data_IF_479850534877
#
_entry.id   IF_479850534877
#
_cell.length_a   1.000
_cell.length_b   1.000
_cell.length_c   1.000
_cell.angle_alpha   90.00
_cell.angle_beta   90.00
_cell.angle_gamma   90.00
#
_symmetry.space_group_name_H-M   'P 1'
#
loop_
_entity.id
_entity.type
_entity.pdbx_description
1 polymer ?
#
# COMPACT_ATOMS: atom_id res chain seq x y z
N UNK A 1 3.11 -19.08 10.41
CA UNK A 1 3.99 -18.41 11.50
C UNK A 1 4.55 -18.38 12.48
N UNK A 2 5.63 -18.66 12.72
CA UNK A 2 5.86 -18.21 14.63
C UNK A 2 6.76 -16.75 14.34
N UNK A 3 5.61 -16.55 15.61
CA UNK A 3 5.65 -15.04 15.81
C UNK A 3 6.39 -14.21 16.82
N UNK A 4 7.41 -15.58 17.22
CA UNK A 4 8.28 -15.85 18.33
C UNK A 4 9.31 -14.31 18.03
N UNK A 5 8.90 -13.06 18.64
CA UNK A 5 10.29 -11.85 18.26
C UNK A 5 10.59 -11.29 17.34
N UNK A 6 8.95 -10.24 17.69
CA UNK A 6 9.12 -8.77 16.60
C UNK A 6 9.27 -8.10 17.74
N UNK A 7 10.09 -7.18 17.73
CA UNK A 7 10.25 -6.28 18.67
C UNK A 7 9.80 -4.95 17.24
N UNK A 8 9.00 -4.27 18.83
CA UNK A 8 8.38 -3.15 18.53
C UNK A 8 8.88 -1.69 18.08
N UNK A 9 8.55 -1.61 16.61
CA UNK A 9 9.35 0.20 15.75
C UNK A 9 9.96 -0.67 15.34
N UNK A 10 10.43 -1.92 14.72
CA UNK A 10 11.08 -2.54 13.10
C UNK A 10 10.29 -2.03 11.92
N UNK A 11 11.25 -2.28 11.03
CA UNK A 11 10.90 -3.05 10.01
C UNK A 11 10.18 -4.26 9.65
N UNK A 12 10.44 -4.76 10.58
CA UNK A 12 10.16 -6.60 10.78
C UNK A 12 8.52 -6.52 11.23
N UNK A 13 8.66 -5.57 12.34
CA UNK A 13 6.69 -5.40 12.68
C UNK A 13 6.36 -4.86 12.01
N UNK A 14 6.24 -4.21 11.02
CA UNK A 14 5.28 -3.82 9.96
C UNK A 14 5.15 -4.52 8.87
N UNK A 15 6.19 -5.24 8.75
CA UNK A 15 5.59 -6.45 7.78
C UNK A 15 4.71 -7.59 8.26
N UNK A 16 5.36 -7.85 9.41
CA UNK A 16 4.05 -8.94 9.98
C UNK A 16 2.99 -8.29 10.36
N UNK A 17 2.70 -7.18 10.96
CA UNK A 17 1.17 -6.39 11.33
C UNK A 17 0.40 -6.89 9.87
N UNK A 18 1.36 -6.15 8.40
CA UNK A 18 0.56 -5.81 7.00
C UNK A 18 0.08 -7.53 6.83
N UNK A 19 1.22 -8.29 7.37
CA UNK A 19 0.99 -9.93 6.56
C UNK A 19 -0.35 -10.36 7.57
N UNK A 20 -0.39 -10.25 9.39
CA UNK A 20 -1.12 -10.93 10.27
C UNK A 20 -2.66 -9.85 10.00
N UNK A 21 -2.65 -8.95 9.93
CA UNK A 21 -4.07 -8.10 9.38
C UNK A 21 -4.47 -8.28 7.90
N UNK A 22 -3.65 -8.98 6.90
CA UNK A 22 -4.07 -9.78 5.83
C UNK A 22 -4.94 -11.12 6.41
N UNK A 23 -4.35 -12.00 6.94
CA UNK A 23 -4.90 -13.01 7.17
C UNK A 23 -5.77 -12.90 8.76
N UNK A 24 -5.45 -12.07 9.12
CA UNK A 24 -7.07 -12.07 10.52
C UNK A 24 -8.13 -11.44 9.62
N UNK A 25 -8.68 -10.78 9.04
CA UNK A 25 -9.61 -10.18 7.75
C UNK A 25 -9.65 -11.30 6.90
N UNK A 26 -9.31 -12.39 6.81
CA UNK A 26 -9.55 -13.31 5.78
C UNK A 26 -11.28 -14.01 5.86
N UNK A 27 -10.82 -14.61 7.72
CA UNK A 27 -12.35 -14.98 8.12
C UNK A 27 -12.53 -14.57 9.71
N UNK A 28 -13.20 -13.12 9.78
CA UNK A 28 -13.62 -12.11 10.82
C UNK A 28 -14.32 -13.15 11.79
N UNK A 29 -15.42 -13.93 11.31
CA UNK A 29 -15.97 -14.72 12.23
C UNK A 29 -15.83 -16.02 12.51
N UNK A 30 -14.32 -16.62 11.53
CA UNK A 30 -13.80 -17.91 12.17
C UNK A 30 -13.17 -17.52 13.34
N UNK A 31 -12.12 -16.21 13.29
CA UNK A 31 -10.90 -15.88 14.25
C UNK A 31 -11.70 -15.00 15.57
N UNK A 32 -12.31 -14.58 15.11
CA UNK A 32 -12.83 -13.26 16.48
C UNK A 32 -14.40 -13.85 16.40
N UNK A 33 -14.97 -14.26 17.59
CA UNK A 33 -16.32 -14.69 18.06
C UNK A 33 -16.67 -13.57 18.97
N UNK A 34 -17.44 -12.39 18.28
CA UNK A 34 -18.17 -11.27 19.19
C UNK A 34 -18.56 -11.40 20.53
N UNK A 35 -18.11 -10.63 21.52
CA UNK A 35 -18.71 -11.37 23.06
C UNK A 35 -19.11 -9.85 23.43
N UNK A 36 -19.53 -8.82 22.30
CA UNK A 36 -19.93 -7.44 23.08
C UNK A 36 -21.05 -6.83 21.97
N UNK A 37 -22.06 -5.80 22.07
CA UNK A 37 -22.79 -5.90 21.53
C UNK A 37 -22.09 -4.90 20.03
N UNK A 38 -21.51 -4.37 20.76
CA UNK A 38 -20.57 -3.29 19.94
C UNK A 38 -20.13 -4.12 18.83
N UNK A 39 -19.22 -4.73 19.00
CA UNK A 39 -18.87 -5.99 18.46
C UNK A 39 -19.43 -6.69 17.19
N UNK A 40 -20.55 -7.09 17.64
CA UNK A 40 -21.64 -7.41 16.56
C UNK A 40 -22.04 -6.46 15.70
N UNK A 41 -22.34 -5.48 16.49
CA UNK A 41 -22.75 -4.43 15.27
C UNK A 41 -22.22 -4.10 14.33
N UNK A 42 -20.78 -3.99 14.87
CA UNK A 42 -19.61 -3.59 14.04
C UNK A 42 -19.47 -5.00 13.08
N UNK A 43 -19.57 -6.10 13.19
CA UNK A 43 -19.54 -7.11 11.85
C UNK A 43 -20.69 -6.83 11.06
N UNK A 44 -22.02 -6.61 11.85
CA UNK A 44 -23.27 -6.44 11.06
C UNK A 44 -23.18 -5.06 9.81
N UNK A 45 -22.49 -4.21 10.23
CA UNK A 45 -22.22 -3.04 9.45
C UNK A 45 -21.32 -3.66 8.48
N UNK A 46 -19.84 -4.40 8.67
CA UNK A 46 -19.05 -4.61 7.95
C UNK A 46 -19.34 -5.84 6.54
N UNK A 47 -20.62 -6.24 7.28
CA UNK A 47 -20.98 -7.10 6.83
C UNK A 47 -22.34 -6.54 5.14
N UNK A 48 -23.02 -5.70 5.76
CA UNK A 48 -23.61 -4.58 4.80
C UNK A 48 -23.02 -3.65 3.73
N UNK A 49 -21.53 -3.20 3.99
CA UNK A 49 -20.59 -2.91 3.59
C UNK A 49 -20.72 -4.00 2.13
N UNK A 50 -19.95 -5.06 2.64
CA UNK A 50 -19.39 -5.91 1.84
C UNK A 50 -20.40 -6.87 0.90
N UNK A 51 -21.29 -6.71 1.79
CA UNK A 51 -22.94 -7.73 0.65
C UNK A 51 -22.92 -6.70 -0.82
N UNK A 52 -22.46 -5.37 -0.41
CA UNK A 52 -22.91 -4.53 -1.80
C UNK A 52 -21.33 -3.91 -2.39
N UNK A 53 -20.31 -4.41 -1.95
CA UNK A 53 -18.70 -4.29 -3.05
C UNK A 53 -18.55 -5.58 -4.09
N UNK A 54 -18.23 -5.24 -5.37
CA UNK A 54 -18.03 -5.99 -5.71
C UNK A 54 -16.92 -7.05 -5.76
N UNK A 55 -17.15 -8.11 -5.74
CA UNK A 55 -15.65 -9.32 -5.58
C UNK A 55 -14.92 -10.08 -6.62
N UNK A 56 -15.12 -9.18 -8.10
CA UNK A 56 -13.81 -9.72 -8.97
C UNK A 56 -14.79 -8.73 -10.14
N UNK A 57 -13.84 -8.45 -11.39
CA UNK A 57 -14.32 -8.01 -12.87
C UNK A 57 -15.54 -8.60 -13.20
N UNK A 58 -16.02 -9.82 -12.71
CA UNK A 58 -17.34 -10.84 -13.26
C UNK A 58 -18.21 -10.78 -12.26
N UNK A 59 -18.39 -9.66 -11.46
CA UNK A 59 -18.73 -9.80 -10.15
C UNK A 59 -20.51 -8.77 -10.60
N UNK A 60 -21.57 -9.57 -10.90
CA UNK A 60 -22.58 -8.80 -10.89
C UNK A 60 -23.52 -7.73 -9.81
N UNK A 61 -22.39 -7.31 -9.06
CA UNK A 61 -22.59 -6.14 -8.48
C UNK A 61 -22.32 -5.11 -8.80
N UNK A 62 -21.61 -4.80 -9.88
CA UNK A 62 -20.77 -3.79 -10.59
C UNK A 62 -22.36 -3.46 -11.18
N UNK A 63 -23.20 -3.94 -11.41
CA UNK A 63 -24.69 -3.49 -12.31
C UNK A 63 -25.33 -2.43 -11.01
N UNK A 64 -25.12 -3.02 -10.38
CA UNK A 64 -26.03 -1.37 -9.17
C UNK A 64 -24.75 -0.25 -8.89
N UNK A 65 -24.08 -0.57 -9.67
CA UNK A 65 -23.26 1.12 -10.25
C UNK A 65 -22.93 1.36 -11.57
N UNK A 66 -24.04 0.49 -12.40
CA UNK A 66 -23.87 0.96 -13.98
C UNK A 66 -22.99 0.36 -14.66
N UNK A 67 -21.81 -0.45 -14.16
CA UNK A 67 -21.02 -0.86 -14.47
C UNK A 67 -21.21 -2.17 -14.92
N UNK A 68 -21.13 -2.97 -16.79
CA UNK A 68 -21.33 -4.07 -17.11
C UNK A 68 -19.83 -4.82 -16.32
N UNK A 69 -20.42 -5.88 -15.66
CA UNK A 69 -19.38 -7.16 -15.32
C UNK A 69 -18.50 -7.76 -16.46
N UNK A 70 -17.21 -7.81 -16.71
CA UNK A 70 -16.40 -8.66 -17.81
C UNK A 70 -17.46 -10.58 -18.09
N UNK A 71 -17.89 -10.77 -19.24
CA UNK A 71 -18.80 -11.59 -19.31
C UNK A 71 -20.22 -12.14 -18.83
N UNK A 72 -20.66 -10.72 -18.47
CA UNK A 72 -22.47 -10.86 -18.24
C UNK A 72 -22.88 -11.31 -19.79
N UNK A 73 -23.68 -11.85 -19.40
CA UNK A 73 -25.15 -12.69 -19.76
C UNK A 73 -26.49 -12.44 -19.37
N UNK A 74 -27.45 -12.45 -19.90
CA UNK A 74 -28.66 -12.26 -19.95
C UNK A 74 -29.41 -12.70 -18.63
N UNK A 75 -29.00 -13.97 -17.87
CA UNK A 75 -28.79 -14.39 -17.02
C UNK A 75 -28.19 -13.48 -15.69
N UNK A 76 -27.52 -12.59 -15.83
CA UNK A 76 -26.68 -11.75 -14.88
C UNK A 76 -27.38 -10.91 -13.89
N UNK A 77 -28.01 -11.16 -12.78
CA UNK A 77 -28.99 -10.31 -11.90
C UNK A 77 -27.95 -8.84 -11.16
N UNK A 78 -28.49 -7.93 -11.34
CA UNK A 78 -28.10 -6.76 -10.62
C UNK A 78 -28.23 -7.06 -8.84
N UNK A 79 -27.00 -6.83 -8.42
CA UNK A 79 -26.72 -6.99 -6.62
C UNK A 79 -26.73 -8.75 -6.07
N UNK A 80 -26.91 -9.95 -7.32
CA UNK A 80 -27.26 -11.19 -6.92
C UNK A 80 -25.55 -11.33 -7.61
N UNK A 81 -25.04 -12.05 -6.64
CA UNK A 81 -23.66 -12.58 -7.04
C UNK A 81 -22.99 -13.91 -6.01
N UNK A 82 -23.51 -14.92 -6.84
CA UNK A 82 -23.56 -16.36 -6.44
C UNK A 82 -21.85 -16.42 -5.65
N UNK A 83 -20.99 -15.81 -5.63
CA UNK A 83 -19.90 -16.08 -5.34
C UNK A 83 -19.42 -16.58 -4.06
N UNK A 84 -18.63 -17.00 -3.27
CA UNK A 84 -18.44 -17.41 -1.73
C UNK A 84 -17.93 -15.86 -0.90
N UNK A 85 -17.45 -15.18 -1.88
CA UNK A 85 -16.97 -13.80 -1.28
C UNK A 85 -18.88 -13.49 -1.04
N UNK A 86 -19.63 -13.27 -1.41
CA UNK A 86 -20.76 -12.11 -0.66
C UNK A 86 -21.32 -13.48 0.13
N UNK A 87 -20.92 -14.85 1.07
CA UNK A 87 -21.84 -15.33 1.80
C UNK A 87 -21.50 -14.66 3.35
N UNK A 88 -22.11 -14.49 4.26
CA UNK A 88 -21.96 -14.07 5.41
C UNK A 88 -20.58 -14.89 6.17
N UNK A 89 -20.59 -16.28 6.21
CA UNK A 89 -19.07 -16.87 6.76
C UNK A 89 -18.04 -16.36 5.93
N UNK A 90 -18.11 -15.51 4.95
CA UNK A 90 -16.68 -15.60 3.93
C UNK A 90 -17.03 -14.40 3.54
N UNK A 91 -17.19 -13.38 3.98
CA UNK A 91 -17.15 -12.23 3.62
C UNK A 91 -15.57 -11.33 3.70
N UNK A 92 -14.78 -11.61 4.43
CA UNK A 92 -13.36 -11.29 4.72
C UNK A 92 -12.61 -12.12 3.82
N UNK A 93 -12.89 -12.78 3.16
CA UNK A 93 -12.09 -13.64 1.80
C UNK A 93 -11.79 -12.59 1.12
N UNK A 94 -9.85 -12.52 1.20
CA UNK A 94 -9.52 -11.08 0.49
C UNK A 94 -9.16 -11.20 -0.97
N UNK A 95 -9.02 -12.83 -1.41
CA UNK A 95 -8.52 -13.42 -2.59
C UNK A 95 -9.11 -12.60 -3.89
N UNK A 96 -10.30 -12.04 -3.91
CA UNK A 96 -10.90 -11.47 -5.16
C UNK A 96 -11.51 -10.07 -5.05
N UNK A 97 -12.22 -10.09 -3.28
CA UNK A 97 -12.57 -8.66 -3.07
C UNK A 97 -12.00 -7.70 -3.14
N UNK A 98 -10.63 -7.60 -2.21
CA UNK A 98 -9.53 -6.93 -2.53
C UNK A 98 -8.72 -7.08 -3.36
N UNK A 99 -9.13 -6.18 -4.51
CA UNK A 99 -8.28 -5.67 -5.33
C UNK A 99 -7.12 -5.66 -4.89
N UNK A 100 -6.11 -6.82 -5.39
CA UNK A 100 -4.42 -6.25 -5.92
C UNK A 100 -3.99 -4.49 -5.93
N UNK A 101 -2.98 -4.31 -4.69
CA UNK A 101 -3.00 -3.00 -4.90
C UNK A 101 -3.42 -2.12 -6.36
N UNK A 102 -2.49 -2.28 -7.30
CA UNK A 102 -2.95 -2.53 -8.93
C UNK A 102 -4.58 -2.23 -9.54
N UNK A 103 -5.44 -3.00 -8.50
CA UNK A 103 -7.30 -2.85 -8.73
C UNK A 103 -7.69 -1.69 -8.17
N UNK A 104 -6.67 -1.37 -6.59
CA UNK A 104 -7.48 -0.30 -5.70
C UNK A 104 -7.11 0.91 -5.96
N UNK A 105 -5.76 0.84 -6.41
CA UNK A 105 -5.32 2.40 -6.67
C UNK A 105 -5.90 2.86 -8.23
N UNK A 106 -5.66 1.88 -9.29
CA UNK A 106 -5.96 1.67 -10.46
C UNK A 106 -4.33 1.98 -11.33
N UNK A 107 -3.45 1.92 -10.10
CA UNK A 107 -1.79 2.08 -10.76
C UNK A 107 -1.37 0.82 -10.77
N UNK A 108 -0.10 0.73 -11.40
CA UNK A 108 0.49 -0.24 -12.30
C UNK A 108 1.65 -0.30 -11.68
N UNK A 109 3.01 -1.02 -11.51
CA UNK A 109 4.12 -0.91 -10.23
C UNK A 109 4.54 0.11 -10.99
N UNK A 110 5.01 0.70 -12.51
CA UNK A 110 5.45 2.05 -13.06
C UNK A 110 4.66 2.97 -12.30
N UNK A 111 3.46 2.68 -12.42
CA UNK A 111 2.78 4.40 -12.08
C UNK A 111 2.85 4.22 -10.32
N UNK A 112 3.51 3.62 -9.53
CA UNK A 112 3.64 3.56 -8.26
C UNK A 112 5.00 4.09 -7.70
N UNK A 113 6.37 3.82 -8.79
CA UNK A 113 7.47 3.79 -9.01
C UNK A 113 7.12 5.72 -9.75
N UNK A 114 6.49 6.11 -10.43
CA UNK A 114 6.42 7.22 -10.89
C UNK A 114 5.68 8.53 -9.40
N UNK A 115 4.87 7.73 -8.53
CA UNK A 115 4.50 8.35 -7.32
C UNK A 115 5.60 8.40 -6.48
N UNK A 116 6.31 7.33 -6.22
CA UNK A 116 7.65 7.30 -5.20
C UNK A 116 8.77 8.83 -5.76
N UNK A 117 9.06 8.43 -7.17
CA UNK A 117 9.86 9.67 -7.52
C UNK A 117 9.28 11.18 -7.59
N UNK A 118 7.93 11.33 -7.70
CA UNK A 118 7.62 12.15 -7.36
C UNK A 118 7.15 13.08 -6.18
N UNK A 119 6.52 11.64 -5.36
CA UNK A 119 6.99 12.23 -4.39
C UNK A 119 8.36 12.60 -3.51
N UNK A 120 9.46 11.88 -3.84
CA UNK A 120 10.67 12.45 -3.48
C UNK A 120 11.28 13.68 -4.07
N UNK A 121 10.92 14.10 -5.15
CA UNK A 121 11.01 15.51 -6.05
C UNK A 121 10.31 16.70 -5.18
N UNK A 122 8.70 16.55 -4.59
CA UNK A 122 8.41 16.97 -4.00
C UNK A 122 9.21 17.63 -2.78
N UNK A 123 9.71 16.82 -1.69
CA UNK A 123 10.27 16.72 -0.50
C UNK A 123 11.77 17.75 -0.84
N UNK A 124 12.57 17.15 -1.70
CA UNK A 124 13.63 17.63 -2.28
C UNK A 124 13.46 18.86 -2.68
N UNK A 125 12.16 19.57 -3.37
CA UNK A 125 11.99 20.97 -3.66
C UNK A 125 11.73 21.98 -2.44
N UNK A 126 10.53 21.47 -1.55
CA UNK A 126 10.45 22.01 -0.48
C UNK A 126 11.85 21.77 1.09
N UNK A 127 12.62 21.24 0.62
CA UNK A 127 13.40 21.58 1.23
C UNK A 127 14.75 22.63 0.79
N UNK A 128 14.16 23.21 -0.12
CA UNK A 128 15.16 24.08 -1.03
C UNK A 128 16.50 23.03 -1.76
N UNK A 129 16.33 22.04 -1.65
CA UNK A 129 16.98 20.86 -2.57
C UNK A 129 16.80 21.00 -4.51
N UNK A 130 17.87 21.58 -5.18
CA UNK A 130 16.58 21.67 -7.08
C UNK A 130 17.91 20.50 -6.73
N UNK A 131 17.20 19.16 -7.94
CA UNK A 131 18.00 18.13 -7.82
C UNK A 131 18.25 18.51 -9.51
N UNK A 132 19.68 18.11 -9.92
CA UNK A 132 20.14 18.43 -11.11
C UNK A 132 19.48 18.09 -12.01
N UNK A 133 19.05 18.93 -13.07
CA UNK A 133 17.92 18.94 -14.02
C UNK A 133 18.49 17.42 -15.02
N UNK A 134 17.27 16.27 -15.26
CA UNK A 134 17.96 14.94 -15.94
C UNK A 134 17.70 15.32 -17.29
N UNK A 135 18.78 16.89 -17.46
CA UNK A 135 18.67 16.86 -19.14
C UNK A 135 18.83 15.93 -19.47
N UNK A 136 17.82 15.60 -21.21
CA UNK A 136 18.14 15.20 -22.30
C UNK A 136 19.42 13.80 -22.27
N UNK A 137 19.34 12.81 -21.43
CA UNK A 137 20.40 11.93 -21.44
C UNK A 137 20.34 11.12 -22.93
N UNK A 138 21.35 11.77 -23.99
CA UNK A 138 21.70 11.01 -25.11
C UNK A 138 22.48 9.09 -24.83
N UNK A 139 21.72 8.78 -25.25
CA UNK A 139 22.13 7.43 -24.99
C UNK A 139 22.93 7.04 -26.43
N UNK A 140 24.27 7.25 -27.11
CA UNK A 140 24.90 6.45 -27.85
C UNK A 140 25.55 5.37 -27.88
N UNK A 141 26.12 4.89 -29.02
CA UNK A 141 26.93 3.60 -29.22
C UNK A 141 28.23 3.72 -28.60
N UNK A 142 29.25 3.44 -28.44
CA UNK A 142 30.34 4.09 -28.23
C UNK A 142 31.15 2.85 -29.47
N UNK A 143 31.96 3.65 -30.34
CA UNK A 143 33.10 2.68 -31.27
C UNK A 143 34.02 2.70 -30.78
N UNK A 144 33.94 1.08 -31.50
CA UNK A 144 35.72 0.64 -31.20
C UNK A 144 36.77 1.64 -31.15
N UNK A 145 37.60 0.93 -29.67
CA UNK A 145 38.37 1.89 -29.67
C UNK A 145 38.43 3.35 -28.83
N UNK A 146 37.22 3.99 -27.99
CA UNK A 146 36.99 4.88 -27.47
C UNK A 146 37.42 4.23 -25.82
N UNK A 147 38.01 5.29 -25.36
CA UNK A 147 38.88 4.76 -23.64
C UNK A 147 37.31 4.80 -22.92
N UNK A 148 36.63 4.01 -22.30
CA UNK A 148 35.68 4.12 -21.54
C UNK A 148 36.61 3.60 -20.26
N UNK A 149 35.77 4.71 -19.64
CA UNK A 149 35.95 4.67 -18.03
C UNK A 149 36.31 3.14 -17.42
N UNK A 150 37.42 2.66 -16.70
CA UNK A 150 37.18 1.28 -16.31
C UNK A 150 35.89 0.89 -15.34
N UNK A 151 35.86 -0.38 -15.38
CA UNK A 151 34.50 -0.51 -14.52
C UNK A 151 34.63 -0.21 -13.08
N UNK A 152 35.71 -0.45 -12.26
CA UNK A 152 35.88 0.09 -10.84
C UNK A 152 35.58 1.64 -10.87
N UNK A 153 35.87 2.39 -11.90
CA UNK A 153 35.65 3.91 -11.82
C UNK A 153 34.26 4.15 -12.25
N UNK A 154 33.43 3.18 -12.71
CA UNK A 154 31.97 3.88 -13.15
C UNK A 154 31.12 3.11 -11.76
N UNK A 155 31.84 2.23 -11.40
CA UNK A 155 30.99 1.59 -9.60
C UNK A 155 30.96 2.68 -8.66
N UNK A 156 32.06 2.95 -8.64
CA UNK A 156 32.32 4.14 -7.76
C UNK A 156 31.67 5.37 -7.44
N UNK A 157 31.39 5.94 -9.07
CA UNK A 157 30.72 6.87 -9.27
C UNK A 157 29.08 6.48 -9.48
N UNK A 158 28.71 5.28 -9.19
CA UNK A 158 27.22 5.10 -9.23
C UNK A 158 27.26 5.32 -7.76
N UNK A 159 28.11 4.31 -6.59
CA UNK A 159 27.89 4.18 -5.23
C UNK A 159 28.14 5.79 -5.12
N UNK A 160 29.15 6.78 -5.26
CA UNK A 160 28.77 8.11 -4.41
C UNK A 160 27.32 8.52 -4.96
N UNK A 161 27.10 8.86 -6.29
CA UNK A 161 25.88 9.33 -6.91
C UNK A 161 24.45 8.82 -5.93
N UNK A 162 24.79 7.60 -5.47
CA UNK A 162 23.36 7.14 -4.13
C UNK A 162 23.66 7.77 -3.14
N UNK A 163 25.06 7.64 -2.41
CA UNK A 163 25.61 8.07 -1.15
C UNK A 163 24.92 9.43 -1.30
N UNK A 164 24.90 10.61 -2.50
CA UNK A 164 24.63 11.65 -2.32
C UNK A 164 22.95 11.84 -2.48
N UNK A 165 22.58 11.38 -3.10
CA UNK A 165 20.95 11.12 -3.14
C UNK A 165 20.27 10.66 -1.87
N UNK A 166 20.83 9.44 -1.20
CA UNK A 166 20.89 9.33 0.04
C UNK A 166 20.59 10.47 1.19
N UNK A 167 21.85 11.22 1.19
CA UNK A 167 22.43 12.15 2.12
C UNK A 167 20.97 13.31 1.69
N UNK A 168 20.98 13.96 1.03
CA UNK A 168 19.94 14.38 0.09
C UNK A 168 18.45 14.55 0.99
N UNK A 169 18.30 13.09 0.77
CA UNK A 169 16.94 12.86 1.11
C UNK A 169 16.99 12.58 2.89
N UNK A 170 17.71 12.16 3.31
CA UNK A 170 17.86 12.51 4.95
C UNK A 170 18.15 13.67 4.99
N UNK A 171 18.67 14.34 4.79
CA UNK A 171 18.90 16.30 5.42
C UNK A 171 17.26 16.67 4.66
N UNK A 172 16.54 16.68 3.97
CA UNK A 172 15.83 16.74 3.80
C UNK A 172 13.89 16.37 4.47
N UNK A 173 13.89 14.93 5.28
CA UNK A 173 13.80 14.82 6.00
C UNK A 173 13.92 15.45 7.19
N UNK A 174 14.57 15.78 7.78
CA UNK A 174 15.36 16.20 9.00
C UNK A 174 14.63 17.86 8.68
N UNK A 175 15.22 18.55 7.79
CA UNK A 175 14.69 20.05 7.51
C UNK A 175 13.11 20.12 7.48
N UNK A 176 12.40 19.69 6.84
CA UNK A 176 10.46 19.49 6.54
C UNK A 176 10.00 18.51 7.45
N UNK A 177 10.76 17.56 8.47
CA UNK A 177 10.11 16.98 9.50
C UNK A 177 9.44 15.48 8.35
N UNK A 178 9.59 14.13 9.14
CA UNK A 178 8.74 12.97 8.69
C UNK A 178 7.05 13.36 7.95
N UNK A 179 6.76 12.95 6.59
CA UNK A 179 5.77 13.24 5.87
C UNK A 179 4.38 12.45 6.74
N UNK A 180 3.28 13.13 6.58
CA UNK A 180 1.96 12.79 7.60
C UNK A 180 1.68 11.08 7.77
N UNK A 181 1.84 10.25 6.45
CA UNK A 181 1.72 9.13 6.61
C UNK A 181 2.58 7.94 7.78
N UNK A 182 3.93 8.69 7.76
CA UNK A 182 4.86 7.91 8.69
C UNK A 182 5.04 8.43 9.92
N UNK A 183 3.69 9.59 10.60
CA UNK A 183 3.68 9.83 11.78
C UNK A 183 2.41 8.75 12.54
N UNK A 184 2.03 7.83 11.47
CA UNK A 184 0.81 7.20 12.27
C UNK A 184 1.47 5.95 13.50
N UNK A 185 3.17 5.87 13.06
CA UNK A 185 3.70 4.89 13.70
C UNK A 185 4.26 5.06 15.02
N UNK A 186 3.78 6.45 15.51
CA UNK A 186 4.44 7.16 16.82
C UNK A 186 3.15 7.52 17.93
N UNK A 187 2.84 6.11 18.60
CA UNK A 187 1.70 6.73 19.25
C UNK A 187 1.24 7.84 20.03
N UNK A 188 -0.27 7.72 20.23
CA UNK A 188 -0.78 8.75 20.73
C UNK A 188 -1.13 8.01 21.99
N UNK A 189 0.03 8.25 22.97
CA UNK A 189 0.51 8.31 24.71
C UNK A 189 -0.80 8.74 24.97
N UNK A 190 -1.81 7.62 25.65
CA UNK A 190 -2.94 8.40 26.52
C UNK A 190 -2.13 9.16 27.68
N UNK A 191 -2.61 10.16 27.63
CA UNK A 191 -2.37 11.33 28.78
C UNK A 191 -2.98 10.72 30.16
N UNK A 192 -2.12 10.67 31.82
CA UNK A 192 -2.14 9.94 32.92
C UNK A 192 -3.56 10.64 33.30
N UNK A 193 -4.18 9.60 33.07
CA UNK A 193 -5.93 9.84 33.43
C UNK A 193 -6.24 10.66 35.23
N UNK A 194 -6.81 11.41 35.03
CA UNK A 194 -7.13 12.47 36.59
C UNK A 194 -7.62 11.04 37.40
N UNK A 195 -7.48 10.84 38.84
CA UNK A 195 -8.41 10.65 39.63
C UNK A 195 -9.12 11.46 40.21
N UNK A 196 -10.15 11.64 39.37
CA UNK A 196 -11.35 12.74 40.29
C UNK A 196 -11.70 11.59 41.37
N UNK A 197 -12.16 12.22 42.71
CA UNK A 197 -12.56 11.67 44.14
C UNK A 197 -14.36 11.48 43.64
#
# INVERSE_FOLDING_TARGET
>A
MHSKGILGGGTEAGRHIGYLTKYLTKSIGEIITPTTAAQHAHHERLHTELAITPCSPRCPIWLRYGIVPKGATSKTVAGQCKSKAHRRSTLGLPGRRVLVSRKWSGKTLPDHQADRHEFVRQLLTDAGITPAARDNVLIYRLESGQRTPPRSELIMRAISQRLTWKAQYTNAIAAIGPPEGQRIGEGASPGPGSRGR
#
